data_IF_704112782169
#
_entry.id   IF_704112782169
#
_cell.length_a   1.000
_cell.length_b   1.000
_cell.length_c   1.000
_cell.angle_alpha   90.00
_cell.angle_beta   90.00
_cell.angle_gamma   90.00
#
_symmetry.space_group_name_H-M   'P 1'
#
loop_
_entity.id
_entity.type
_entity.pdbx_description
1 polymer ?
#
# COMPACT_ATOMS: atom_id res chain seq x y z
N UNK A 1 4.57 6.35 -5.86
CA UNK A 1 4.13 6.99 -7.35
C UNK A 1 5.49 8.77 -6.91
N UNK A 2 5.15 9.68 -8.07
CA UNK A 2 5.96 10.64 -7.71
C UNK A 2 5.19 11.24 -9.15
N UNK A 3 4.81 12.49 -9.19
CA UNK A 3 4.42 13.18 -10.41
C UNK A 3 5.24 14.14 -10.75
N UNK A 4 5.87 14.71 -12.00
CA UNK A 4 6.99 15.08 -12.15
C UNK A 4 6.93 16.87 -11.74
N UNK A 5 7.99 17.48 -11.40
CA UNK A 5 8.23 18.89 -10.88
C UNK A 5 6.93 20.07 -11.76
N UNK A 6 7.93 19.27 -13.41
CA UNK A 6 6.90 19.88 -14.85
C UNK A 6 5.89 19.70 -14.42
N UNK A 7 5.46 18.98 -14.50
CA UNK A 7 3.62 18.55 -14.22
C UNK A 7 2.74 19.03 -12.79
N UNK A 8 3.88 19.58 -11.85
CA UNK A 8 3.20 20.05 -10.50
C UNK A 8 3.37 21.98 -10.86
N UNK A 9 4.56 22.14 -12.13
CA UNK A 9 4.51 23.80 -12.12
C UNK A 9 2.98 24.02 -13.06
N UNK A 10 2.72 22.92 -13.78
CA UNK A 10 2.01 23.24 -15.06
C UNK A 10 0.19 23.02 -14.03
N UNK A 11 0.33 22.02 -13.30
CA UNK A 11 -0.60 22.26 -12.21
C UNK A 11 -1.30 23.25 -10.94
N UNK A 12 -0.40 23.65 -10.92
CA UNK A 12 -0.32 25.35 -10.16
C UNK A 12 -0.42 26.51 -10.81
N UNK A 13 -0.18 26.67 -12.11
CA UNK A 13 -0.58 27.00 -13.05
C UNK A 13 -2.19 27.56 -13.17
N UNK A 14 -2.37 26.50 -13.23
CA UNK A 14 -4.13 25.76 -14.26
C UNK A 14 -5.06 25.94 -12.75
N UNK A 15 -4.51 25.37 -12.15
CA UNK A 15 -5.85 25.31 -9.90
C UNK A 15 -5.76 26.57 -9.67
N UNK A 16 -4.60 27.38 -9.01
CA UNK A 16 -4.86 28.62 -8.97
C UNK A 16 -5.82 29.37 -8.95
N UNK A 17 -6.34 30.10 -10.45
CA UNK A 17 -7.98 30.23 -10.53
C UNK A 17 -8.98 30.31 -9.59
N UNK A 18 -8.90 28.55 -9.67
CA UNK A 18 -9.82 27.78 -8.97
C UNK A 18 -10.27 27.43 -7.47
N UNK A 19 -9.03 27.68 -6.70
CA UNK A 19 -8.40 27.01 -4.87
C UNK A 19 -8.30 28.35 -4.43
N UNK A 20 -8.55 29.33 -4.84
CA UNK A 20 -8.27 30.98 -3.82
C UNK A 20 -8.34 30.77 -2.62
N UNK A 21 -9.44 30.19 -1.94
CA UNK A 21 -9.95 30.49 -0.61
C UNK A 21 -10.30 29.04 -0.62
N UNK A 22 -10.49 29.01 1.01
CA UNK A 22 -10.50 27.54 1.91
C UNK A 22 -12.18 26.98 1.10
N UNK A 23 -13.11 28.11 1.16
CA UNK A 23 -14.26 27.27 0.29
C UNK A 23 -14.38 26.82 -0.93
N UNK A 24 -13.80 27.03 -1.63
CA UNK A 24 -13.60 26.81 -3.15
C UNK A 24 -12.55 25.82 -3.13
N UNK A 25 -11.35 25.85 -2.29
CA UNK A 25 -11.16 24.25 -2.24
C UNK A 25 -11.55 23.01 -1.69
N UNK A 26 -12.14 23.43 -0.27
CA UNK A 26 -13.02 22.39 -0.07
C UNK A 26 -14.12 21.70 -1.11
N UNK A 27 -14.66 22.92 -1.64
CA UNK A 27 -15.73 22.38 -2.69
C UNK A 27 -15.45 21.80 -3.70
N UNK A 28 -14.67 21.97 -4.57
CA UNK A 28 -14.11 21.54 -5.39
C UNK A 28 -13.78 19.74 -5.09
N UNK A 29 -13.09 19.85 -3.76
CA UNK A 29 -12.43 18.15 -3.17
C UNK A 29 -13.37 17.41 -2.84
N UNK A 30 -14.96 18.28 -2.09
CA UNK A 30 -15.82 17.63 -1.82
C UNK A 30 -16.76 16.89 -3.12
N UNK A 31 -16.39 17.64 -4.42
CA UNK A 31 -17.30 17.16 -5.77
C UNK A 31 -16.45 15.79 -6.28
N UNK A 32 -15.47 16.40 -5.79
CA UNK A 32 -14.32 14.91 -6.62
C UNK A 32 -14.28 13.93 -5.83
N UNK A 33 -14.26 14.16 -4.54
CA UNK A 33 -13.99 12.44 -3.93
C UNK A 33 -14.85 12.23 -2.88
N UNK A 34 -16.19 13.18 -2.73
CA UNK A 34 -17.36 13.15 -1.91
C UNK A 34 -16.63 12.86 -0.37
N UNK A 35 -17.09 11.72 0.24
CA UNK A 35 -16.82 11.78 1.94
C UNK A 35 -15.76 11.81 1.85
N UNK A 36 -15.05 11.56 0.83
CA UNK A 36 -13.52 10.83 1.21
C UNK A 36 -12.62 12.48 1.34
N UNK A 37 -13.38 13.34 0.89
CA UNK A 37 -12.17 14.70 0.79
C UNK A 37 -12.16 15.02 2.80
N UNK A 38 -12.77 14.63 3.38
CA UNK A 38 -12.20 14.74 4.87
C UNK A 38 -11.35 14.13 5.63
N UNK A 39 -11.16 13.09 4.69
CA UNK A 39 -9.56 12.31 5.19
C UNK A 39 -8.73 12.60 4.37
N UNK A 40 -8.57 13.75 3.91
CA UNK A 40 -7.30 14.44 3.68
C UNK A 40 -6.44 15.28 4.69
N UNK A 41 -5.47 15.22 5.15
CA UNK A 41 -4.80 15.82 6.05
C UNK A 41 -4.33 16.74 5.70
N UNK A 42 -4.57 18.32 4.89
CA UNK A 42 -4.67 19.24 4.00
C UNK A 42 -4.60 20.62 5.44
N UNK A 43 -3.94 21.26 5.37
CA UNK A 43 -3.97 22.94 5.82
C UNK A 43 -4.63 23.73 5.01
N UNK A 44 -5.85 24.05 5.39
CA UNK A 44 -6.89 24.69 4.39
C UNK A 44 -6.23 26.08 4.22
N UNK A 45 -5.58 26.42 4.86
CA UNK A 45 -5.52 28.36 5.30
C UNK A 45 -4.24 28.49 4.70
N UNK A 46 -3.41 28.04 3.73
CA UNK A 46 -2.09 27.97 3.60
C UNK A 46 -2.65 29.31 2.12
N UNK A 47 -1.17 30.04 1.81
CA UNK A 47 -0.96 30.63 1.02
C UNK A 47 -1.31 29.33 -0.58
N UNK A 48 -2.20 30.09 -1.62
CA UNK A 48 -2.85 29.43 -2.76
C UNK A 48 -0.81 28.17 -3.36
N UNK A 49 0.04 28.88 -3.72
CA UNK A 49 1.07 28.69 -4.78
C UNK A 49 1.54 27.53 -3.37
N UNK A 50 1.64 27.39 -2.23
CA UNK A 50 1.78 26.48 -1.19
C UNK A 50 1.21 25.31 -0.55
N UNK A 51 0.01 25.33 -1.17
CA UNK A 51 -1.65 24.68 -0.50
C UNK A 51 -1.86 23.48 -2.13
N UNK A 52 -1.27 24.24 -3.45
CA UNK A 52 -1.83 23.33 -4.70
C UNK A 52 -0.46 22.50 -4.56
N UNK A 53 1.29 22.45 -4.44
CA UNK A 53 1.58 21.73 -4.46
C UNK A 53 1.74 20.50 -3.38
N UNK A 54 1.17 20.88 -1.91
CA UNK A 54 0.62 19.95 -1.31
C UNK A 54 -0.09 19.47 -1.00
N UNK A 55 -1.43 19.84 -1.85
CA UNK A 55 -2.51 19.33 -1.69
C UNK A 55 -2.68 18.04 -2.92
N UNK A 56 -1.56 18.31 -4.06
CA UNK A 56 -1.33 17.51 -5.55
C UNK A 56 -0.59 16.23 -4.69
N UNK A 57 0.86 16.79 -3.90
CA UNK A 57 1.55 15.32 -3.43
C UNK A 57 0.48 14.56 -2.16
N UNK A 58 -0.97 15.34 -1.51
CA UNK A 58 -1.34 14.45 -0.57
C UNK A 58 -2.23 13.73 -1.52
N UNK A 59 -3.18 14.36 -2.75
CA UNK A 59 -3.84 13.30 -3.54
C UNK A 59 -2.72 12.21 -4.18
N UNK A 60 -1.60 12.41 -4.74
CA UNK A 60 -1.22 11.14 -5.62
C UNK A 60 -0.58 10.06 -4.05
N UNK A 61 -0.76 10.47 -3.05
CA UNK A 61 -0.06 9.73 -1.80
C UNK A 61 -1.30 8.77 -1.24
N UNK A 62 -2.92 9.60 -1.65
CA UNK A 62 -3.94 8.96 -1.38
C UNK A 62 -4.20 8.13 -2.96
N UNK A 63 -3.85 8.16 -3.96
CA UNK A 63 -3.80 7.15 -5.08
C UNK A 63 -4.77 7.26 -5.94
N UNK A 64 -6.11 6.47 -5.14
CA UNK A 64 -7.20 6.06 -5.86
C UNK A 64 -8.23 6.13 -5.05
N UNK A 65 -9.35 6.94 -5.52
CA UNK A 65 -10.37 6.98 -5.17
C UNK A 65 -11.55 6.26 -5.64
N UNK A 66 -11.63 5.08 -6.98
CA UNK A 66 -12.23 3.74 -6.98
C UNK A 66 -11.05 2.81 -7.75
N UNK A 67 -10.78 1.96 -7.90
CA UNK A 67 -9.95 1.06 -8.59
C UNK A 67 -9.90 1.69 -10.18
N UNK A 68 -8.72 2.23 -10.52
CA UNK A 68 -8.29 2.65 -11.94
C UNK A 68 -8.51 4.52 -11.84
N UNK A 69 -9.13 5.07 -10.79
CA UNK A 69 -9.43 6.32 -11.17
C UNK A 69 -8.54 6.88 -9.93
N UNK A 70 -7.67 7.58 -10.17
CA UNK A 70 -6.32 8.28 -9.22
C UNK A 70 -7.62 9.45 -8.85
N UNK A 71 -7.21 10.08 -7.55
CA UNK A 71 -8.02 10.98 -6.96
C UNK A 71 -7.53 12.24 -7.47
N UNK A 72 -5.99 12.47 -7.68
CA UNK A 72 -5.90 14.10 -8.89
C UNK A 72 -6.51 13.56 -10.04
N UNK A 73 -6.75 12.94 -10.90
CA UNK A 73 -7.49 12.94 -11.64
C UNK A 73 -8.91 12.88 -11.75
N UNK A 74 -9.28 12.55 -10.33
CA UNK A 74 -10.78 13.48 -10.41
C UNK A 74 -10.96 14.27 -9.80
N UNK A 75 -10.19 15.22 -9.35
CA UNK A 75 -10.12 16.66 -9.22
C UNK A 75 -10.35 17.73 -10.19
N UNK A 76 -9.23 16.94 -11.20
CA UNK A 76 -9.08 17.79 -12.65
C UNK A 76 -9.87 17.88 -13.72
N UNK A 77 -10.96 16.65 -13.64
CA UNK A 77 -12.32 15.98 -14.54
C UNK A 77 -13.56 17.16 -13.71
N UNK A 78 -13.43 17.12 -12.57
CA UNK A 78 -14.52 18.04 -12.03
C UNK A 78 -14.05 20.06 -12.33
N UNK A 79 -12.81 20.07 -12.28
CA UNK A 79 -12.42 21.58 -12.64
C UNK A 79 -12.70 21.57 -14.24
N UNK A 80 -12.57 20.48 -15.00
CA UNK A 80 -12.72 20.74 -16.54
C UNK A 80 -14.30 20.93 -16.62
N UNK A 81 -15.16 20.66 -15.91
CA UNK A 81 -16.27 20.96 -16.36
C UNK A 81 -17.36 22.32 -15.86
N UNK A 82 -16.18 23.07 -15.54
CA UNK A 82 -16.31 24.32 -14.81
C UNK A 82 -15.52 25.42 -15.74
N UNK A 83 -14.66 24.92 -16.77
CA UNK A 83 -14.07 25.65 -17.72
C UNK A 83 -14.42 26.09 -19.09
N UNK A 84 -13.92 26.94 -19.55
CA UNK A 84 -14.33 27.23 -21.40
C UNK A 84 -13.45 26.00 -21.82
N UNK A 85 -13.86 25.98 -23.33
CA UNK A 85 -13.33 24.88 -24.34
C UNK A 85 -11.80 25.38 -24.34
N UNK A 86 -11.12 26.42 -24.31
CA UNK A 86 -9.60 26.19 -24.30
C UNK A 86 -8.91 25.74 -23.16
N UNK A 87 -9.11 26.00 -21.96
CA UNK A 87 -9.04 25.33 -20.80
C UNK A 87 -9.07 23.81 -20.62
N UNK A 88 -10.48 23.52 -21.56
CA UNK A 88 -10.73 22.05 -21.12
C UNK A 88 -9.21 21.22 -22.00
N UNK A 89 -9.51 21.61 -23.45
CA UNK A 89 -7.97 20.62 -24.12
C UNK A 89 -6.45 20.80 -23.20
N UNK A 90 -6.65 21.72 -22.55
CA UNK A 90 -4.84 21.71 -21.86
C UNK A 90 -5.65 21.05 -20.81
N UNK A 91 -6.20 20.81 -20.21
CA UNK A 91 -6.40 19.91 -18.89
C UNK A 91 -6.99 18.22 -18.83
N UNK A 92 -7.21 18.19 -20.91
CA UNK A 92 -7.29 17.18 -21.37
C UNK A 92 -5.74 16.39 -21.53
N UNK A 93 -4.61 17.13 -22.37
CA UNK A 93 -3.59 16.95 -22.03
C UNK A 93 -2.54 16.75 -20.96
N UNK A 94 -2.87 17.65 -19.61
CA UNK A 94 -2.51 17.44 -18.68
C UNK A 94 -3.23 15.92 -17.72
N UNK A 95 -4.25 15.62 -17.75
CA UNK A 95 -4.62 14.67 -17.79
C UNK A 95 -3.79 13.45 -18.06
N UNK A 96 -4.38 13.66 -19.35
CA UNK A 96 -3.08 12.11 -20.54
C UNK A 96 -1.57 12.08 -19.72
N UNK A 97 -0.85 13.07 -19.42
CA UNK A 97 0.42 12.80 -18.73
C UNK A 97 0.39 12.41 -17.99
N UNK A 98 -0.42 12.98 -16.68
CA UNK A 98 -0.10 12.48 -15.36
C UNK A 98 -0.60 11.04 -15.13
N UNK A 99 -1.77 10.80 -16.11
CA UNK A 99 -1.97 9.14 -16.23
C UNK A 99 -0.57 8.46 -16.45
N UNK A 100 -0.22 8.70 -17.62
CA UNK A 100 0.95 8.21 -17.86
C UNK A 100 2.82 8.23 -16.68
N UNK A 101 2.37 8.89 -15.75
CA UNK A 101 3.26 9.46 -14.92
C UNK A 101 3.05 8.40 -13.89
N UNK A 102 1.56 8.59 -13.36
CA UNK A 102 1.03 7.38 -11.86
C UNK A 102 0.35 6.41 -12.47
N UNK A 103 1.09 5.50 -13.93
CA UNK A 103 0.73 4.67 -14.23
C UNK A 103 1.73 3.98 -13.51
N UNK A 104 1.44 3.28 -12.63
CA UNK A 104 2.88 2.36 -12.47
C UNK A 104 3.65 2.04 -13.64
N UNK A 105 4.82 2.69 -14.06
CA UNK A 105 6.15 2.04 -14.52
C UNK A 105 6.11 0.54 -13.84
N UNK A 106 5.89 -0.58 -14.60
CA UNK A 106 6.44 -1.83 -14.41
C UNK A 106 7.89 -1.56 -14.70
N UNK A 107 8.33 -1.54 -13.22
CA UNK A 107 9.59 -1.44 -13.26
C UNK A 107 9.93 -3.05 -13.59
N UNK A 108 10.43 -3.35 -14.44
CA UNK A 108 10.24 -4.54 -15.09
C UNK A 108 11.17 -5.08 -14.12
N UNK A 109 10.36 -6.77 -13.40
CA UNK A 109 11.15 -6.99 -12.48
C UNK A 109 11.91 -7.46 -12.88
N UNK A 110 13.53 -7.40 -12.31
CA UNK A 110 14.40 -7.85 -12.88
C UNK A 110 14.00 -9.26 -13.75
N UNK A 111 14.28 -9.33 -15.10
CA UNK A 111 14.37 -10.64 -15.45
C UNK A 111 14.83 -12.20 -14.48
N UNK A 112 15.42 -11.62 -13.24
CA UNK A 112 16.03 -13.19 -12.51
C UNK A 112 15.22 -12.74 -10.94
N UNK A 113 14.34 -11.63 -10.73
CA UNK A 113 13.59 -11.61 -9.74
C UNK A 113 12.71 -12.23 -9.23
N UNK A 114 11.81 -13.18 -9.95
CA UNK A 114 10.94 -13.95 -10.41
C UNK A 114 11.95 -15.39 -9.89
N UNK A 115 12.51 -15.94 -10.39
CA UNK A 115 13.62 -16.99 -10.11
C UNK A 115 13.82 -16.69 -8.62
N UNK A 116 14.73 -15.79 -8.52
CA UNK A 116 14.91 -15.16 -7.12
C UNK A 116 14.17 -16.00 -5.69
N UNK A 117 12.92 -15.07 -6.08
CA UNK A 117 11.50 -15.44 -5.37
C UNK A 117 11.26 -16.78 -5.26
N UNK A 118 11.46 -17.73 -6.42
CA UNK A 118 10.85 -18.78 -6.59
C UNK A 118 12.10 -19.51 -5.69
N UNK A 119 13.30 -19.62 -5.88
CA UNK A 119 14.00 -20.08 -4.98
C UNK A 119 14.04 -20.17 -3.74
N UNK A 120 13.61 -18.79 -3.00
CA UNK A 120 13.70 -18.65 -1.69
C UNK A 120 12.41 -19.22 -1.21
N UNK A 121 11.49 -19.23 -1.63
CA UNK A 121 10.36 -20.05 -1.42
C UNK A 121 10.89 -21.42 -1.62
N UNK A 122 11.63 -22.30 -2.66
CA UNK A 122 12.03 -23.51 -2.27
C UNK A 122 12.84 -23.93 -1.34
N UNK A 123 13.81 -23.34 -1.11
CA UNK A 123 14.63 -23.17 0.18
C UNK A 123 13.70 -22.95 1.54
N UNK A 124 13.01 -21.83 1.59
CA UNK A 124 12.24 -21.88 2.72
C UNK A 124 11.32 -22.64 2.97
N UNK A 125 10.43 -23.58 1.89
CA UNK A 125 8.98 -24.64 2.33
C UNK A 125 10.42 -25.72 2.53
N UNK A 126 11.45 -26.18 2.01
CA UNK A 126 12.26 -27.42 2.31
C UNK A 126 12.57 -26.94 4.30
N UNK A 127 13.29 -26.29 4.51
CA UNK A 127 13.37 -25.52 5.31
C UNK A 127 12.28 -25.79 6.80
N UNK A 128 11.00 -25.53 6.30
CA UNK A 128 9.64 -25.49 7.17
C UNK A 128 9.72 -26.75 7.49
N UNK A 129 9.36 -27.71 6.13
CA UNK A 129 9.55 -29.31 6.21
C UNK A 129 10.27 -30.40 7.14
N UNK A 130 11.74 -29.46 6.98
CA UNK A 130 12.18 -30.27 8.26
C UNK A 130 12.04 -29.83 9.67
N UNK A 131 11.47 -28.95 9.41
CA UNK A 131 11.50 -28.45 11.11
C UNK A 131 9.92 -28.75 11.79
N UNK A 132 9.15 -29.49 10.47
CA UNK A 132 7.95 -30.61 11.28
C UNK A 132 7.06 -29.34 10.61
N UNK A 133 6.77 -28.54 9.78
CA UNK A 133 5.81 -27.86 9.00
C UNK A 133 5.03 -28.80 8.22
N UNK A 134 4.25 -29.63 8.31
CA UNK A 134 3.38 -30.80 7.47
C UNK A 134 2.36 -29.83 6.75
N UNK A 135 1.71 -29.36 7.22
CA UNK A 135 0.58 -28.44 6.69
C UNK A 135 0.69 -27.64 5.91
N UNK A 136 1.42 -27.12 4.45
CA UNK A 136 1.76 -26.56 3.62
C UNK A 136 0.62 -26.47 2.36
N UNK A 137 0.43 -25.22 2.03
CA UNK A 137 -0.69 -24.90 1.10
C UNK A 137 -0.33 -23.92 0.19
N UNK A 138 -0.29 -24.15 -1.04
CA UNK A 138 -0.58 -23.31 -2.06
C UNK A 138 -1.55 -22.23 -2.68
N UNK A 139 -1.38 -21.65 -2.82
CA UNK A 139 -2.48 -20.70 -3.72
C UNK A 139 -3.67 -20.42 -2.82
N UNK A 140 -3.64 -20.08 -1.85
CA UNK A 140 -5.13 -19.77 -0.71
C UNK A 140 -5.49 -18.31 -1.23
N UNK A 141 -6.72 -18.45 -1.37
CA UNK A 141 -7.12 -17.19 -1.18
C UNK A 141 -8.22 -16.93 0.03
N UNK A 142 -8.27 -15.54 0.03
CA UNK A 142 -9.45 -15.02 1.39
C UNK A 142 -9.07 -13.60 1.40
N UNK A 143 -10.92 -13.33 1.16
CA UNK A 143 -11.18 -12.29 0.38
C UNK A 143 -11.11 -12.27 -0.99
N UNK A 144 -10.36 -11.12 -1.45
CA UNK A 144 -9.64 -10.71 -2.81
C UNK A 144 -8.42 -10.96 -2.77
N UNK A 145 -7.67 -11.73 -1.70
CA UNK A 145 -6.22 -11.45 -1.76
C UNK A 145 -5.65 -12.98 -1.83
N UNK A 146 -4.79 -13.64 -2.76
CA UNK A 146 -4.52 -14.57 -3.36
C UNK A 146 -2.93 -14.16 -2.61
N UNK A 147 -2.20 -15.64 -1.28
CA UNK A 147 -1.64 -16.10 -0.75
C UNK A 147 -0.63 -17.58 -1.77
N UNK A 148 0.53 -16.97 -1.96
CA UNK A 148 1.43 -17.86 -2.40
C UNK A 148 1.27 -19.16 -1.64
N UNK A 149 1.92 -18.99 -0.38
CA UNK A 149 1.97 -20.23 0.67
C UNK A 149 1.39 -19.43 1.91
N UNK A 150 0.57 -20.82 2.26
CA UNK A 150 0.47 -20.65 3.65
C UNK A 150 0.88 -21.70 4.65
N UNK A 151 1.29 -21.84 5.62
CA UNK A 151 2.28 -22.69 6.09
C UNK A 151 1.83 -22.68 7.62
N UNK A 152 1.35 -23.71 8.19
CA UNK A 152 1.06 -24.09 9.68
C UNK A 152 1.65 -25.56 10.60
N UNK A 153 2.13 -24.68 11.43
CA UNK A 153 2.80 -25.75 12.54
C UNK A 153 1.94 -25.75 14.25
N UNK A 154 1.62 -27.05 14.12
CA UNK A 154 0.41 -26.97 14.98
C UNK A 154 0.98 -27.67 16.72
N UNK A 155 2.20 -27.31 16.72
CA UNK A 155 3.16 -27.21 18.38
C UNK A 155 4.44 -27.00 18.09
N UNK A 156 4.48 -25.93 17.67
CA UNK A 156 5.53 -24.75 18.06
C UNK A 156 5.83 -24.38 19.24
N UNK A 157 7.08 -24.56 19.78
CA UNK A 157 7.52 -24.36 21.04
C UNK A 157 8.84 -23.09 20.60
N UNK A 158 8.14 -22.29 21.84
CA UNK A 158 9.22 -20.68 22.02
C UNK A 158 9.61 -20.84 23.24
N UNK A 159 11.20 -20.78 23.61
CA UNK A 159 11.26 -20.63 24.77
C UNK A 159 11.38 -19.37 24.83
N UNK A 160 10.86 -19.39 26.82
CA UNK A 160 10.09 -18.04 26.91
C UNK A 160 10.68 -17.72 28.26
N UNK A 161 12.13 -17.28 28.77
CA UNK A 161 12.46 -17.74 30.18
C UNK A 161 12.51 -18.61 30.68
N UNK A 162 12.39 -19.33 31.50
CA UNK A 162 12.30 -20.34 32.05
C UNK A 162 11.03 -21.48 31.89
N UNK A 163 10.42 -21.27 30.80
CA UNK A 163 8.95 -21.97 30.80
C UNK A 163 9.00 -21.69 28.95
N UNK A 164 8.70 -23.07 28.48
CA UNK A 164 8.43 -22.80 26.77
C UNK A 164 6.87 -22.90 26.59
N UNK A 165 6.71 -21.87 25.72
CA UNK A 165 5.54 -21.57 25.15
C UNK A 165 5.24 -22.69 23.97
N UNK A 166 4.09 -23.36 24.12
CA UNK A 166 3.63 -24.31 23.22
C UNK A 166 2.38 -23.57 22.15
N UNK A 167 2.01 -23.30 21.38
CA UNK A 167 0.64 -22.78 20.63
C UNK A 167 1.08 -23.27 18.59
N UNK A 168 0.59 -22.72 18.34
CA UNK A 168 0.19 -22.87 17.15
C UNK A 168 1.04 -21.64 16.11
N UNK A 169 1.70 -21.85 15.06
CA UNK A 169 2.24 -20.88 14.20
C UNK A 169 2.10 -20.90 13.29
N UNK A 170 1.87 -19.53 12.46
CA UNK A 170 1.61 -19.51 10.82
C UNK A 170 2.42 -18.69 9.84
N UNK A 171 3.29 -19.46 9.01
CA UNK A 171 4.28 -18.54 8.28
C UNK A 171 3.44 -17.98 6.90
N UNK A 172 3.13 -16.66 6.23
CA UNK A 172 2.36 -16.45 5.61
C UNK A 172 3.66 -15.90 4.52
N UNK A 173 3.08 -16.41 2.96
CA UNK A 173 3.98 -15.87 2.18
C UNK A 173 3.33 -15.70 1.03
N UNK A 174 3.59 -14.42 0.95
CA UNK A 174 2.73 -13.44 -0.30
C UNK A 174 4.32 -12.27 -1.19
N UNK A 175 3.67 -12.38 -2.24
CA UNK A 175 4.56 -10.85 -2.57
C UNK A 175 3.85 -9.67 -2.18
N UNK A 176 4.71 -9.40 -1.08
CA UNK A 176 4.55 -8.10 -0.54
C UNK A 176 4.28 -6.76 -1.14
N UNK A 177 4.70 -6.68 -2.57
CA UNK A 177 4.48 -5.35 -3.28
C UNK A 177 3.16 -4.84 -2.86
N UNK A 178 2.31 -5.96 -3.35
CA UNK A 178 0.48 -5.40 -3.68
C UNK A 178 -0.49 -5.72 -1.88
N UNK A 179 0.24 -6.76 -1.38
CA UNK A 179 -0.55 -7.24 -0.26
C UNK A 179 -1.10 -6.09 0.81
N UNK A 180 -2.26 -5.42 1.01
CA UNK A 180 -2.33 -4.63 2.18
C UNK A 180 -2.25 -5.21 3.63
N UNK A 181 -1.75 -4.07 4.91
CA UNK A 181 -1.45 -4.90 6.03
C UNK A 181 -2.54 -5.17 6.87
N UNK A 182 -3.87 -4.30 6.59
CA UNK A 182 -5.00 -4.65 7.47
C UNK A 182 -5.69 -5.70 7.04
N UNK A 183 -5.59 -6.33 5.70
CA UNK A 183 -5.90 -7.56 5.33
C UNK A 183 -4.77 -8.58 6.10
N UNK A 184 -3.66 -8.39 5.47
CA UNK A 184 -2.70 -9.60 6.77
C UNK A 184 -3.22 -10.04 8.16
N UNK A 185 -3.69 -8.82 8.78
CA UNK A 185 -4.03 -8.73 10.06
C UNK A 185 -5.54 -9.21 10.30
N UNK A 186 -6.53 -9.12 9.14
CA UNK A 186 -7.40 -9.49 9.69
C UNK A 186 -7.42 -11.07 9.04
N UNK A 187 -6.56 -11.88 8.55
CA UNK A 187 -6.46 -12.50 8.14
C UNK A 187 -5.92 -13.70 9.20
N UNK A 188 -4.42 -13.14 9.98
CA UNK A 188 -4.34 -13.43 10.63
C UNK A 188 -5.00 -14.00 11.78
N UNK A 189 -6.29 -12.65 12.39
CA UNK A 189 -7.08 -13.53 13.15
C UNK A 189 -8.30 -14.18 12.94
N UNK A 190 -8.46 -14.24 11.80
CA UNK A 190 -9.40 -15.22 11.12
C UNK A 190 -8.97 -16.71 11.41
N UNK A 191 -7.61 -17.22 10.93
CA UNK A 191 -6.85 -17.93 12.05
C UNK A 191 -7.04 -18.00 13.01
N UNK A 192 -6.88 -17.77 14.34
CA UNK A 192 -7.08 -17.58 15.47
C UNK A 192 -8.61 -18.08 16.23
N UNK A 193 -9.74 -17.06 15.84
CA UNK A 193 -10.91 -17.61 15.65
C UNK A 193 -11.64 -19.09 15.19
N UNK A 194 -10.93 -19.70 13.81
CA UNK A 194 -11.44 -21.41 13.99
C UNK A 194 -10.57 -22.19 14.95
N UNK A 195 -10.31 -21.55 16.31
CA UNK A 195 -9.86 -22.45 17.42
C UNK A 195 -8.37 -22.77 18.06
N UNK A 196 -7.77 -21.70 17.50
CA UNK A 196 -6.71 -21.84 17.73
C UNK A 196 -5.53 -20.82 18.23
N UNK A 197 -4.86 -20.58 19.89
CA UNK A 197 -4.92 -19.75 20.62
C UNK A 197 -3.61 -19.58 20.65
N UNK A 198 -3.04 -17.98 20.34
CA UNK A 198 -1.70 -17.29 20.74
C UNK A 198 -2.07 -15.98 21.48
N UNK A 199 -1.19 -15.72 22.41
CA UNK A 199 -1.52 -14.05 22.58
C UNK A 199 -0.22 -13.02 21.64
N UNK A 200 -1.07 -12.11 21.88
CA UNK A 200 -0.27 -10.83 21.94
C UNK A 200 0.91 -10.71 21.02
N UNK A 201 1.88 -10.50 19.68
CA UNK A 201 2.17 -9.99 18.82
C UNK A 201 2.43 -8.70 18.85
N UNK A 202 3.54 -8.17 20.10
CA UNK A 202 3.43 -6.51 20.36
C UNK A 202 4.32 -5.97 19.15
N UNK A 203 4.02 -5.00 18.28
CA UNK A 203 4.41 -4.56 17.02
C UNK A 203 5.75 -3.05 17.78
N UNK A 204 6.95 -3.03 17.57
CA UNK A 204 7.82 -1.99 17.28
C UNK A 204 9.21 -2.52 17.17
N UNK A 205 9.10 -2.05 15.52
CA UNK A 205 10.82 -1.42 15.15
C UNK A 205 10.41 -0.25 14.15
N UNK A 206 10.90 0.97 14.11
CA UNK A 206 11.31 2.00 12.90
C UNK A 206 12.68 1.58 12.12
N UNK A 207 12.30 1.63 10.47
CA UNK A 207 13.52 1.93 10.05
C UNK A 207 14.13 0.83 9.13
N UNK A 208 13.97 1.07 7.84
CA UNK A 208 14.45 -0.11 7.05
C UNK A 208 13.99 -1.19 6.07
N UNK A 209 13.50 -0.85 4.84
CA UNK A 209 12.39 -2.19 4.08
C UNK A 209 13.65 -3.01 3.81
N UNK A 210 13.06 -4.40 3.82
CA UNK A 210 12.75 -5.88 3.07
C UNK A 210 11.66 -6.38 4.56
N UNK A 211 10.54 -6.74 4.66
CA UNK A 211 9.57 -6.83 5.58
C UNK A 211 9.73 -8.50 5.27
N UNK A 212 10.93 -9.53 5.24
CA UNK A 212 10.92 -10.76 5.18
C UNK A 212 11.59 -11.21 6.60
N UNK A 213 10.78 -11.72 7.54
CA UNK A 213 10.99 -12.78 8.77
C UNK A 213 10.77 -12.03 9.78
N UNK A 214 9.35 -12.16 10.54
CA UNK A 214 9.22 -12.57 12.35
C UNK A 214 10.48 -13.81 11.98
N UNK A 215 11.37 -13.93 13.15
CA UNK A 215 12.02 -14.19 13.99
C UNK A 215 13.31 -13.94 14.03
N UNK A 216 13.62 -13.28 14.89
CA UNK A 216 15.52 -12.60 15.57
C UNK A 216 15.67 -13.92 16.57
N UNK A 217 16.34 -15.17 16.09
CA UNK A 217 17.11 -15.94 17.26
C UNK A 217 18.64 -15.07 16.76
N UNK A 218 19.23 -14.36 17.66
CA UNK A 218 21.14 -14.22 17.63
C UNK A 218 21.07 -15.37 18.10
N UNK A 219 22.26 -16.64 17.36
CA UNK A 219 23.62 -16.75 18.21
C UNK A 219 24.36 -17.13 16.90
N UNK A 220 25.57 -16.42 16.44
CA UNK A 220 26.66 -16.75 16.00
C UNK A 220 27.79 -17.23 16.66
N UNK A 221 28.09 -18.48 16.87
CA UNK A 221 29.46 -18.32 17.35
C UNK A 221 30.49 -19.24 16.52
N UNK A 222 31.16 -18.31 15.66
CA UNK A 222 33.07 -18.81 16.20
C UNK A 222 33.79 -17.36 16.24
#
# INVERSE_FOLDING_TARGET
MAISNDSIQQLLSLLKPYLRNEGERRAYLIRALGMKADSLNLMWNEPVNTFIPNMVQTLVAFSEITPGKPALCALLEVIREDVGGDKKARIDELLQQIREELNPKENQVPQGYQQAVAQYFEVTLKRLREEGCLDIRKDMFYADSKFNYVARIVDFELPFGLVNMRGETFFMFSEFSTMNMKILQRFSAQCMKRGYCLSKCSQRSRKNRIYGNFFRSKNFLL
#
